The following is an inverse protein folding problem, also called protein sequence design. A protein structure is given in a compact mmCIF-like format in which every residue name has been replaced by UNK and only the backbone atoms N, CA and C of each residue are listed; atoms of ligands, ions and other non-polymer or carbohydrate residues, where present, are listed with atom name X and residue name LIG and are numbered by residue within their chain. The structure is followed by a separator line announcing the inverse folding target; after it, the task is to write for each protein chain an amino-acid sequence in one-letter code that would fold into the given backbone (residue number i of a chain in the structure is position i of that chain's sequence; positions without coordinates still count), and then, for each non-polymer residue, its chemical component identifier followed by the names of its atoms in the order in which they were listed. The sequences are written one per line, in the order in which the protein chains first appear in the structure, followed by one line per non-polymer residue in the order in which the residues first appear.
data_IF_697307855627
#
_entry.id   IF_697307855627
#
_cell.length_a   1.000
_cell.length_b   1.000
_cell.length_c   1.000
_cell.angle_alpha   90.00
_cell.angle_beta   90.00
_cell.angle_gamma   90.00
#
_symmetry.space_group_name_H-M   'P 1'
#
loop_
_entity.id
_entity.type
_entity.pdbx_description
1 polymer ?
#
# COMPACT_ATOMS: atom_id res chain seq x y z
N UNK A 1 7.72 0.77 -13.38
CA UNK A 1 7.91 1.25 -12.65
C UNK A 1 7.33 1.76 -11.54
N UNK A 2 6.98 1.40 -10.01
CA UNK A 2 6.09 2.53 -9.39
C UNK A 2 7.01 3.13 -9.22
N UNK A 3 6.18 4.85 -9.53
CA UNK A 3 6.54 6.13 -9.06
C UNK A 3 6.38 6.27 -7.76
N UNK A 4 7.09 5.65 -6.91
CA UNK A 4 6.95 5.93 -5.38
C UNK A 4 8.88 6.37 -5.19
N UNK A 5 8.96 7.71 -4.88
CA UNK A 5 9.88 8.47 -4.21
C UNK A 5 10.62 7.77 -3.26
N UNK A 6 12.46 7.32 -3.60
CA UNK A 6 12.80 6.90 -2.77
C UNK A 6 12.22 5.27 -2.12
N UNK A 7 11.51 4.62 -3.36
CA UNK A 7 11.10 3.36 -2.95
C UNK A 7 12.48 2.17 -3.14
N UNK A 8 12.36 1.33 -2.20
CA UNK A 8 13.26 0.60 -2.33
C UNK A 8 12.97 -1.23 -2.33
N UNK A 9 11.44 -1.20 -1.95
CA UNK A 9 11.04 -2.61 -1.79
C UNK A 9 9.56 -2.77 -2.33
N UNK A 10 9.52 -3.41 -3.34
CA UNK A 10 7.70 -3.62 -3.72
C UNK A 10 7.69 -5.20 -2.90
N UNK A 11 6.32 -5.03 -2.27
CA UNK A 11 5.72 -6.54 -1.81
C UNK A 11 4.55 -6.74 -2.78
N UNK A 12 3.57 -6.34 -3.05
CA UNK A 12 2.18 -6.66 -3.94
C UNK A 12 1.53 -5.59 -4.85
N UNK A 13 0.63 -5.82 -5.29
CA UNK A 13 -0.12 -4.96 -6.14
C UNK A 13 -1.76 -5.88 -5.97
N UNK A 14 -2.91 -5.05 -6.23
CA UNK A 14 -3.86 -5.06 -6.81
C UNK A 14 -4.53 -3.80 -7.14
N UNK A 15 -5.22 -4.29 -8.52
CA UNK A 15 -5.93 -3.71 -8.87
C UNK A 15 -7.20 -3.82 -8.72
N UNK A 16 -8.09 -2.63 -8.78
CA UNK A 16 -9.96 -2.77 -8.24
C UNK A 16 -10.36 -2.49 -9.88
N UNK A 17 -9.84 -2.09 -10.57
CA UNK A 17 -9.86 -1.93 -11.93
C UNK A 17 -8.78 -1.69 -13.36
N UNK A 18 -8.95 -0.91 -14.52
CA UNK A 18 -8.35 -0.34 -15.01
C UNK A 18 -7.19 1.00 -14.49
N UNK A 19 -7.75 1.17 -13.65
CA UNK A 19 -7.09 3.20 -13.14
C UNK A 19 -6.94 2.85 -11.68
N UNK A 20 -7.43 2.07 -10.93
CA UNK A 20 -7.87 1.98 -9.10
C UNK A 20 -6.77 0.96 -9.08
N UNK A 21 -6.10 1.34 -8.22
CA UNK A 21 -5.14 0.05 -7.55
C UNK A 21 -4.72 0.12 -6.27
N UNK A 22 -3.97 -0.72 -5.40
CA UNK A 22 -3.30 -0.73 -4.14
C UNK A 22 -1.96 -1.34 -4.48
N UNK A 23 -0.87 -0.79 -3.73
CA UNK A 23 0.72 -1.58 -3.91
C UNK A 23 0.66 -1.45 -2.63
N UNK A 24 1.68 -2.68 -2.03
CA UNK A 24 2.72 -2.72 -1.02
C UNK A 24 4.02 -2.41 -1.06
N UNK A 25 4.40 -1.01 -0.51
CA UNK A 25 6.00 -0.25 -1.25
C UNK A 25 6.50 0.08 0.11
N UNK A 26 8.04 -0.44 0.22
CA UNK A 26 8.59 0.62 1.14
C UNK A 26 9.15 1.83 0.87
N UNK A 27 9.21 2.81 1.43
CA UNK A 27 9.85 3.90 1.01
C UNK A 27 10.64 4.19 1.58
N UNK A 28 12.11 5.47 1.51
CA UNK A 28 12.19 6.29 2.89
C UNK A 28 11.90 7.27 2.52
N UNK A 29 11.11 8.17 3.64
CA UNK A 29 10.57 9.13 3.68
C UNK A 29 11.45 10.71 4.38
N UNK A 30 12.94 10.08 5.16
CA UNK A 30 13.96 10.90 5.52
C UNK A 30 13.67 10.86 7.20
N UNK A 31 12.77 9.99 7.53
CA UNK A 31 12.69 9.85 9.11
C UNK A 31 13.33 8.68 9.25
N UNK A 32 13.67 8.28 10.78
CA UNK A 32 14.19 6.77 11.04
C UNK A 32 13.80 5.95 10.91
N UNK A 33 12.22 5.54 11.08
CA UNK A 33 11.46 4.73 10.89
C UNK A 33 10.65 4.54 10.19
N UNK A 34 10.81 4.10 9.01
CA UNK A 34 9.67 3.31 7.40
C UNK A 34 8.56 3.82 7.27
N UNK A 35 8.66 4.76 6.13
CA UNK A 35 7.16 5.35 5.66
C UNK A 35 6.32 4.49 4.86
N UNK A 36 4.72 5.16 5.05
CA UNK A 36 3.60 4.33 4.42
C UNK A 36 3.92 3.36 3.65
N UNK A 37 3.16 2.08 3.64
CA UNK A 37 3.38 0.77 3.46
C UNK A 37 2.17 0.64 2.23
N UNK A 38 1.32 1.12 2.22
CA UNK A 38 0.29 1.02 1.56
C UNK A 38 0.00 1.91 0.40
N UNK A 39 0.16 2.01 -1.12
CA UNK A 39 0.21 3.15 -2.22
C UNK A 39 -1.42 3.39 -3.12
N UNK A 40 -2.14 3.65 -2.92
CA UNK A 40 -3.52 4.00 -3.64
C UNK A 40 -2.58 4.69 -5.18
N UNK A 41 -3.18 4.34 -6.33
CA UNK A 41 -3.57 4.86 -7.49
C UNK A 41 -4.67 4.74 -8.09
N UNK A 42 -5.01 6.00 -8.34
CA UNK A 42 -6.22 6.12 -9.21
C UNK A 42 -6.14 6.46 -10.86
N UNK A 43 -5.09 6.37 -11.49
CA UNK A 43 -5.20 6.62 -12.79
C UNK A 43 -3.88 5.48 -13.59
N UNK A 44 -4.28 4.62 -13.12
CA UNK A 44 -3.78 3.12 -13.13
C UNK A 44 -2.04 2.91 -13.18
N UNK A 45 -1.29 3.14 -12.16
CA UNK A 45 -0.32 3.63 -11.59
C UNK A 45 0.59 4.78 -12.09
N UNK A 46 0.40 5.48 -12.85
CA UNK A 46 1.32 6.60 -12.96
C UNK A 46 1.62 7.11 -11.54
N UNK A 47 0.71 7.83 -11.01
CA UNK A 47 1.00 8.10 -9.60
C UNK A 47 0.59 7.51 -8.66
N UNK A 48 1.08 7.65 -7.35
CA UNK A 48 0.76 6.62 -5.90
C UNK A 48 0.86 7.32 -5.15
N UNK A 49 -0.05 7.65 -3.89
CA UNK A 49 -0.54 8.30 -2.97
C UNK A 49 -0.64 7.60 -2.17
N UNK A 50 0.25 8.23 -0.71
CA UNK A 50 0.54 7.35 0.77
C UNK A 50 -0.75 7.09 1.24
N UNK A 51 -1.72 5.85 1.41
CA UNK A 51 -2.64 5.02 2.10
C UNK A 51 -2.23 5.25 3.23
N UNK A 52 -2.93 6.02 4.39
CA UNK A 52 -2.40 6.17 6.03
C UNK A 52 -3.16 5.23 6.73
N UNK A 53 -3.46 3.89 6.30
CA UNK A 53 -3.84 2.88 7.00
C UNK A 53 -3.17 2.21 8.54
N UNK A 54 -1.90 2.63 8.98
CA UNK A 54 -1.30 2.11 9.81
C UNK A 54 -0.32 2.98 10.22
N UNK A 55 -0.03 3.38 11.60
CA UNK A 55 1.16 3.39 11.94
C UNK A 55 2.17 2.41 12.33
N UNK A 56 2.52 1.50 11.70
CA UNK A 56 3.30 0.47 11.92
C UNK A 56 4.67 0.31 11.19
N UNK A 57 5.50 0.57 12.25
CA UNK A 57 7.06 0.65 11.85
C UNK A 57 7.30 -0.76 10.71
N UNK A 58 6.74 -1.78 10.98
CA UNK A 58 6.95 -3.20 10.39
C UNK A 58 6.29 -3.49 8.54
N UNK A 59 7.10 -3.87 7.76
CA UNK A 59 7.04 -4.31 6.06
C UNK A 59 5.57 -4.19 5.90
N UNK A 60 4.93 -4.22 5.16
CA UNK A 60 3.92 -4.74 4.37
C UNK A 60 3.80 -5.75 3.69
N UNK A 61 3.45 -6.69 2.90
CA UNK A 61 4.13 -7.87 2.00
C UNK A 61 2.93 -7.90 1.38
N UNK A 62 1.83 -8.32 1.88
CA UNK A 62 0.75 -8.10 0.54
C UNK A 62 -0.84 -7.99 1.02
N UNK A 63 -1.28 -7.41 0.33
CA UNK A 63 -2.38 -6.51 -0.55
C UNK A 63 -3.59 -7.42 -0.97
N UNK A 64 -4.60 -7.66 -0.11
CA UNK A 64 -5.49 -8.79 -1.12
C UNK A 64 -6.82 -7.61 -0.80
N UNK A 65 -7.87 -7.97 -2.00
CA UNK A 65 -9.44 -7.40 -1.34
C UNK A 65 -10.28 -8.83 -1.78
N UNK A 66 -11.35 -8.67 -0.94
CA UNK A 66 -12.34 -9.14 -0.79
C UNK A 66 -13.57 -8.44 -1.46
N UNK A 67 -13.48 -8.10 -3.27
CA UNK A 67 -14.58 -7.25 -3.51
C UNK A 67 -14.07 -6.38 -3.55
N UNK A 68 -14.86 -5.30 -4.23
CA UNK A 68 -14.00 -3.85 -4.51
C UNK A 68 -13.71 -3.54 -3.19
N UNK A 69 -14.62 -3.45 -2.45
CA UNK A 69 -14.98 -2.36 -0.99
C UNK A 69 -14.29 -2.75 0.08
N UNK A 70 -14.02 -3.84 0.14
CA UNK A 70 -12.97 -4.59 1.48
C UNK A 70 -11.45 -4.86 1.30
N UNK A 71 -10.59 -4.38 1.44
CA UNK A 71 -9.19 -4.97 1.65
C UNK A 71 -8.38 -5.37 2.89
N UNK A 72 -7.41 -6.32 2.71
CA UNK A 72 -6.86 -6.25 3.70
C UNK A 72 -4.77 -6.29 3.78
N UNK A 73 -4.30 -5.78 4.37
CA UNK A 73 -2.91 -6.11 4.54
C UNK A 73 -2.24 -6.28 5.31
N UNK A 74 -0.90 -7.38 4.86
CA UNK A 74 -0.96 -7.92 5.90
C UNK A 74 1.16 -8.03 5.96
N UNK A 75 1.94 -8.20 6.88
CA UNK A 75 2.92 -7.54 7.00
C UNK A 75 4.18 -8.67 7.92
N UNK A 76 5.48 -7.52 8.30
CA UNK A 76 5.97 -8.46 9.32
C UNK A 76 5.35 -8.23 10.60
N UNK A 77 5.41 -9.63 11.50
CA UNK A 77 4.45 -8.98 12.87
C UNK A 77 3.16 -10.31 12.39
N UNK A 78 2.18 -10.69 13.58
CA UNK A 78 1.28 -11.41 13.42
C UNK A 78 0.03 -10.61 13.80
N UNK A 79 0.13 -9.21 12.61
CA UNK A 79 -0.98 -8.08 12.34
C UNK A 79 -1.55 -8.19 11.23
N UNK A 80 -2.88 -8.07 11.27
CA UNK A 80 -3.95 -8.05 10.70
C UNK A 80 -4.49 -6.55 10.14
N UNK A 81 -3.80 -5.68 9.41
CA UNK A 81 -4.87 -4.69 9.13
C UNK A 81 -6.24 -4.43 8.28
N UNK A 82 -6.94 -3.93 8.72
CA UNK A 82 -8.21 -3.94 8.06
C UNK A 82 -8.76 -2.46 7.76
N UNK A 83 -8.82 -2.21 6.61
CA UNK A 83 -9.38 -1.01 5.69
C UNK A 83 -10.48 -1.09 5.03
N UNK A 84 -11.32 0.00 4.68
CA UNK A 84 -12.41 0.42 4.17
C UNK A 84 -11.94 1.48 2.85
N UNK A 85 -12.12 1.63 1.60
CA UNK A 85 -11.48 2.41 0.65
C UNK A 85 -13.30 2.83 0.42
N UNK A 86 -13.40 4.26 0.20
CA UNK A 86 -14.91 5.34 0.56
C UNK A 86 -15.70 5.00 0.84
N UNK A 87 -16.44 6.24 1.04
CA UNK A 87 -17.82 6.26 1.34
C UNK A 87 -18.46 7.11 0.14
#
# INVERSE_FOLDING_TARGET
KINVENAYNFGSIWMLSTEEGYATVDAYDGGDFASNKLYHTQDGGYTWEAEGISENFLRMKKVFFRGPYLGFCVGQGAETYRFTVGK
#
